data_IF_823500062669
#
_entry.id   IF_823500062669
#
_cell.length_a   1.000
_cell.length_b   1.000
_cell.length_c   1.000
_cell.angle_alpha   90.00
_cell.angle_beta   90.00
_cell.angle_gamma   90.00
#
_symmetry.space_group_name_H-M   'P 1'
#
loop_
_entity.id
_entity.type
_entity.pdbx_description
1 polymer ?
#
# COMPACT_ATOMS: atom_id res chain seq x y z
N UNK A 1 56.39 16.30 -25.98
CA UNK A 1 55.73 15.20 -24.82
C UNK A 1 54.34 15.67 -24.56
N UNK A 2 53.43 15.30 -24.69
CA UNK A 2 51.96 15.40 -24.92
C UNK A 2 51.77 13.76 -23.50
N UNK A 3 51.35 14.58 -22.23
CA UNK A 3 50.67 13.95 -21.53
C UNK A 3 49.22 13.43 -21.54
N UNK A 4 48.71 12.69 -21.56
CA UNK A 4 47.35 12.65 -22.04
C UNK A 4 46.80 12.64 -20.51
N UNK A 5 46.18 13.48 -19.78
CA UNK A 5 45.73 13.41 -18.35
C UNK A 5 44.34 12.28 -18.76
N UNK A 6 44.29 11.40 -18.08
CA UNK A 6 43.31 10.02 -18.36
C UNK A 6 42.57 10.46 -17.06
N UNK A 7 41.30 11.02 -17.79
CA UNK A 7 40.22 11.33 -16.99
C UNK A 7 39.53 10.13 -16.76
N UNK A 8 39.92 9.23 -15.93
CA UNK A 8 38.97 8.27 -15.34
C UNK A 8 37.56 8.80 -14.74
N UNK A 9 36.66 8.53 -15.34
CA UNK A 9 35.59 9.00 -15.47
C UNK A 9 34.52 8.06 -14.54
N UNK A 10 34.08 8.42 -13.26
CA UNK A 10 33.59 7.54 -12.30
C UNK A 10 32.45 7.37 -12.58
N UNK A 11 32.04 6.83 -13.55
CA UNK A 11 30.59 6.29 -13.83
C UNK A 11 29.40 4.93 -13.11
N UNK A 12 30.80 4.62 -11.53
CA UNK A 12 30.21 3.71 -10.76
C UNK A 12 29.21 4.57 -9.73
N UNK A 13 29.31 6.08 -9.56
CA UNK A 13 28.12 6.95 -8.95
C UNK A 13 26.99 6.75 -9.38
N UNK A 14 26.59 6.81 -10.49
CA UNK A 14 25.27 7.27 -11.12
C UNK A 14 24.39 6.10 -10.85
N UNK A 15 24.65 4.70 -10.94
CA UNK A 15 24.32 3.69 -10.96
C UNK A 15 23.13 2.66 -9.68
N UNK A 16 23.93 3.45 -8.28
CA UNK A 16 23.59 3.27 -7.15
C UNK A 16 22.68 4.31 -6.19
N UNK A 17 22.05 5.22 -7.61
CA UNK A 17 20.86 6.02 -6.72
C UNK A 17 19.59 5.53 -7.26
N UNK A 18 19.61 4.46 -8.21
CA UNK A 18 18.44 3.98 -9.56
C UNK A 18 17.83 3.13 -8.10
N UNK A 19 18.36 2.20 -7.67
CA UNK A 19 17.40 1.74 -6.74
C UNK A 19 16.69 1.95 -5.27
N UNK A 20 17.14 2.90 -5.15
CA UNK A 20 16.18 3.33 -3.70
C UNK A 20 14.54 3.87 -4.07
N UNK A 21 13.92 4.29 -5.25
CA UNK A 21 13.04 4.65 -5.93
C UNK A 21 11.45 3.18 -5.74
N UNK A 22 12.12 2.12 -5.52
CA UNK A 22 11.08 1.23 -5.29
C UNK A 22 10.46 0.47 -4.57
N UNK A 23 10.49 1.70 -3.54
CA UNK A 23 9.77 0.97 -2.09
C UNK A 23 8.71 1.73 -1.81
N UNK A 24 7.90 2.06 -2.77
CA UNK A 24 6.30 2.32 -2.58
C UNK A 24 5.82 0.98 -3.33
N UNK A 25 4.96 0.40 -2.39
CA UNK A 25 4.01 -0.76 -2.58
C UNK A 25 2.82 -0.13 -3.27
N UNK A 26 2.23 -0.36 -4.20
CA UNK A 26 0.98 0.01 -5.05
C UNK A 26 0.47 -1.36 -4.86
N UNK A 27 -0.94 -0.82 -5.23
CA UNK A 27 -1.94 -2.17 -5.37
C UNK A 27 -1.38 -3.28 -6.70
N UNK A 28 -0.82 -2.61 -7.86
CA UNK A 28 -0.81 -3.17 -8.72
C UNK A 28 0.69 -3.77 -8.47
N UNK A 29 1.75 -3.50 -7.54
CA UNK A 29 3.16 -4.42 -7.60
C UNK A 29 2.51 -5.39 -6.52
N UNK A 30 1.66 -5.22 -5.59
CA UNK A 30 1.27 -6.46 -4.96
C UNK A 30 0.43 -7.57 -6.11
N UNK A 31 -0.70 -6.99 -6.68
CA UNK A 31 -1.02 -8.03 -8.09
C UNK A 31 -0.26 -8.84 -8.61
N UNK A 32 0.99 -8.06 -9.61
CA UNK A 32 1.84 -8.67 -10.12
C UNK A 32 2.44 -9.46 -9.24
N UNK A 33 3.20 -9.27 -7.99
CA UNK A 33 4.11 -9.90 -7.42
C UNK A 33 2.81 -11.35 -6.78
N UNK A 34 1.39 -11.07 -6.67
CA UNK A 34 0.99 -12.24 -6.30
C UNK A 34 -0.55 -12.91 -7.31
N UNK A 35 0.19 -12.76 -8.48
CA UNK A 35 -1.18 -13.13 -9.83
C UNK A 35 -1.65 -14.53 -9.26
N UNK A 36 -1.11 -15.35 -8.63
CA UNK A 36 -1.89 -16.89 -8.37
C UNK A 36 -3.19 -16.54 -7.53
N UNK A 37 -3.01 -15.36 -6.27
CA UNK A 37 -3.98 -14.95 -5.71
C UNK A 37 -4.88 -14.46 -6.48
N UNK A 38 -4.36 -13.13 -7.13
CA UNK A 38 -5.65 -12.61 -8.13
C UNK A 38 -6.24 -13.32 -9.20
N UNK A 39 -5.66 -14.08 -9.94
CA UNK A 39 -5.97 -15.18 -10.66
C UNK A 39 -7.57 -16.47 -9.92
N UNK A 40 -7.50 -16.83 -8.26
CA UNK A 40 -8.37 -17.32 -7.95
C UNK A 40 -9.95 -16.36 -7.64
N UNK A 41 -9.90 -15.00 -7.76
CA UNK A 41 -11.02 -14.13 -7.10
C UNK A 41 -11.93 -14.32 -8.22
N UNK A 42 -13.91 -14.22 -7.86
CA UNK A 42 -14.14 -13.72 -9.07
C UNK A 42 -13.60 -12.29 -9.85
N UNK A 43 -14.53 -12.20 -10.80
CA UNK A 43 -14.17 -10.82 -11.73
C UNK A 43 -14.86 -9.79 -11.00
N UNK A 44 -15.76 -9.67 -10.80
CA UNK A 44 -16.04 -8.79 -9.66
C UNK A 44 -15.46 -8.08 -8.63
N UNK A 45 -14.64 -9.24 -7.91
CA UNK A 45 -13.88 -9.23 -6.62
C UNK A 45 -12.27 -8.91 -7.23
N UNK A 46 -11.65 -9.03 -8.66
CA UNK A 46 -10.34 -8.69 -9.08
C UNK A 46 -10.66 -7.15 -9.65
N UNK A 47 -12.17 -6.62 -10.13
CA UNK A 47 -12.24 -5.30 -10.51
C UNK A 47 -12.49 -4.39 -9.39
N UNK A 48 -12.43 -5.16 -7.94
CA UNK A 48 -13.05 -3.94 -7.01
C UNK A 48 -10.93 -3.92 -6.68
N UNK A 49 -10.38 -5.13 -6.28
CA UNK A 49 -9.04 -4.82 -5.96
C UNK A 49 -8.35 -4.33 -6.81
N UNK A 50 -8.25 -4.28 -8.03
CA UNK A 50 -7.01 -3.59 -8.74
C UNK A 50 -7.91 -1.79 -9.00
N UNK A 51 -8.78 -1.87 -8.20
CA UNK A 51 -9.10 0.21 -8.31
C UNK A 51 -9.01 0.05 -6.24
N UNK A 52 -8.14 -0.41 -5.91
CA UNK A 52 -7.81 -0.46 -4.31
C UNK A 52 -9.56 -0.96 -3.89
N UNK A 53 -10.23 -1.03 -4.23
CA UNK A 53 -11.37 -1.26 -2.98
C UNK A 53 -11.47 -2.74 -2.82
N UNK A 54 -13.09 -3.03 -1.11
CA UNK A 54 -13.06 -3.69 -0.74
C UNK A 54 -14.95 -4.14 -0.62
N UNK A 55 -14.93 -5.20 -0.59
CA UNK A 55 -16.43 -5.16 -0.10
C UNK A 55 -16.46 -6.56 1.18
N UNK A 56 -17.98 -6.28 1.57
CA UNK A 56 -18.19 -7.42 2.85
C UNK A 56 -18.14 -8.70 1.91
N UNK A 57 -17.45 -9.60 2.40
CA UNK A 57 -17.42 -11.55 1.71
C UNK A 57 -16.54 -11.56 1.05
N UNK A 58 -15.47 -10.87 0.75
CA UNK A 58 -14.08 -10.71 0.36
C UNK A 58 -13.06 -11.91 1.33
N UNK A 59 -12.04 -12.30 1.09
CA UNK A 59 -11.33 -13.07 1.52
C UNK A 59 -9.75 -12.51 1.88
N UNK A 60 -9.60 -12.66 3.28
CA UNK A 60 -8.21 -12.21 4.02
C UNK A 60 -7.13 -11.68 2.37
N UNK A 61 -6.82 -12.43 1.95
CA UNK A 61 -6.47 -12.70 0.70
C UNK A 61 -6.69 -11.23 -0.27
N UNK A 62 -7.97 -11.39 -0.56
CA UNK A 62 -8.31 -9.92 -1.83
C UNK A 62 -8.55 -8.68 -0.29
N UNK A 63 -8.51 -8.51 0.63
CA UNK A 63 -8.42 -7.38 1.21
C UNK A 63 -6.98 -6.89 1.52
N UNK A 64 -5.89 -8.19 1.75
CA UNK A 64 -4.52 -7.67 2.12
C UNK A 64 -4.00 -7.76 -0.03
N UNK A 65 -4.47 -7.81 -1.04
CA UNK A 65 -4.49 -7.51 -1.84
C UNK A 65 -4.52 -6.21 -2.92
N UNK A 66 -5.70 -5.57 -2.21
CA UNK A 66 -6.17 -4.23 -2.35
C UNK A 66 -5.43 -3.54 -1.41
N UNK A 67 -5.30 -3.42 -0.09
CA UNK A 67 -5.12 -2.46 0.90
C UNK A 67 -3.69 -2.71 1.64
N UNK A 68 -3.10 -3.83 1.02
CA UNK A 68 -1.59 -4.21 1.98
C UNK A 68 -2.11 -4.68 3.51
N UNK A 69 -0.60 -4.94 3.74
CA UNK A 69 -0.73 -5.34 5.81
C UNK A 69 -0.81 -3.62 6.14
N UNK A 70 -1.99 -4.45 7.31
CA UNK A 70 -2.63 -3.81 8.10
C UNK A 70 -1.32 -2.98 9.04
N UNK A 71 -1.92 -1.48 9.58
CA UNK A 71 -1.11 -1.24 10.97
C UNK A 71 -1.54 -2.20 11.88
N UNK A 72 -2.71 -2.41 12.51
CA UNK A 72 -2.68 -3.33 13.45
C UNK A 72 -3.69 -4.72 13.38
N UNK A 73 -2.89 -5.57 13.52
CA UNK A 73 -4.32 -7.06 13.54
C UNK A 73 -4.69 -6.78 14.96
N UNK A 74 -5.95 -6.81 15.40
CA UNK A 74 -6.98 -7.49 16.87
C UNK A 74 -7.35 -9.11 16.38
N UNK A 75 -6.58 -9.85 17.69
CA UNK A 75 -7.10 -10.77 17.30
C UNK A 75 -8.43 -11.11 18.65
N UNK A 76 -9.37 -11.63 18.94
CA UNK A 76 -10.76 -11.28 19.69
C UNK A 76 -11.47 -12.30 19.67
N UNK A 77 -12.82 -12.06 20.47
CA UNK A 77 -13.83 -12.89 19.56
C UNK A 77 -15.35 -12.16 19.81
N UNK A 78 -15.96 -11.98 18.76
CA UNK A 78 -16.83 -11.24 18.47
C UNK A 78 -18.35 -12.22 18.74
N UNK A 79 -18.72 -12.23 19.49
CA UNK A 79 -20.41 -12.91 19.68
C UNK A 79 -20.21 -14.54 19.53
N UNK A 80 -19.09 -14.58 20.48
CA UNK A 80 -18.54 -16.40 20.78
C UNK A 80 -17.71 -16.61 19.64
N UNK A 81 -17.59 -15.81 18.52
CA UNK A 81 -16.53 -16.47 16.84
C UNK A 81 -15.50 -15.72 17.27
N UNK A 82 -14.67 -16.74 16.76
CA UNK A 82 -13.00 -15.93 16.90
C UNK A 82 -13.12 -14.95 15.79
N UNK A 83 -12.59 -14.15 16.02
CA UNK A 83 -12.37 -12.68 14.85
C UNK A 83 -11.03 -12.15 14.56
N UNK A 84 -10.60 -11.83 13.73
CA UNK A 84 -9.20 -11.02 13.32
C UNK A 84 -9.93 -9.58 12.76
N UNK A 85 -9.23 -8.50 13.39
CA UNK A 85 -10.04 -7.11 13.06
C UNK A 85 -8.68 -5.90 12.54
N UNK A 86 -8.46 -5.95 11.02
CA UNK A 86 -7.66 -5.35 10.34
C UNK A 86 -7.84 -3.72 10.46
N UNK A 87 -6.82 -2.86 11.07
CA UNK A 87 -6.72 -1.94 11.69
C UNK A 87 -5.86 -0.86 10.27
N UNK A 88 -6.50 -0.21 9.58
CA UNK A 88 -5.74 0.41 8.88
C UNK A 88 -5.86 2.62 9.29
N UNK A 89 -4.50 2.88 9.90
CA UNK A 89 -4.38 4.55 9.80
C UNK A 89 -4.32 4.87 8.80
N UNK A 90 -5.24 6.77 8.52
CA UNK A 90 -4.43 7.30 7.40
C UNK A 90 -4.36 8.27 8.17
N UNK A 91 -3.23 9.03 8.05
CA UNK A 91 -3.11 10.65 8.31
C UNK A 91 -3.01 11.45 7.69
N UNK A 92 -4.14 12.01 7.37
CA UNK A 92 -4.17 13.46 6.95
C UNK A 92 -4.14 15.18 7.20
N UNK A 93 -3.41 15.67 6.69
CA UNK A 93 -3.06 17.32 7.75
C UNK A 93 -4.17 18.13 7.41
N UNK A 94 -4.99 18.80 8.14
CA UNK A 94 -6.05 19.63 8.35
C UNK A 94 -5.64 20.69 7.97
N UNK A 95 -6.43 21.27 7.01
CA UNK A 95 -5.86 22.68 6.46
C UNK A 95 -6.60 23.56 7.75
N UNK A 96 -5.50 24.38 8.83
CA UNK A 96 -5.61 24.81 9.96
C UNK A 96 -6.40 26.15 9.19
N UNK A 97 -7.47 26.69 9.09
CA UNK A 97 -8.05 27.88 9.04
C UNK A 97 -8.86 27.55 11.08
N UNK A 98 -8.50 28.63 11.54
CA UNK A 98 -9.04 28.56 12.87
C UNK A 98 -10.59 29.03 12.89
N UNK A 99 -11.45 27.75 13.27
CA UNK A 99 -13.08 28.02 13.50
C UNK A 99 -13.21 26.62 13.70
N UNK A 100 -13.44 26.26 14.70
CA UNK A 100 -14.54 25.35 15.49
C UNK A 100 -15.77 25.92 15.40
N UNK A 101 -16.82 25.73 14.92
CA UNK A 101 -18.25 26.32 15.08
C UNK A 101 -18.87 24.38 15.60
N UNK A 102 -18.94 23.77 17.02
CA UNK A 102 -19.79 22.70 17.74
C UNK A 102 -20.95 22.84 17.48
N UNK A 103 -21.50 22.08 15.82
CA UNK A 103 -22.23 22.07 15.63
C UNK A 103 -23.33 20.60 16.33
N UNK A 104 -24.67 20.62 16.16
CA UNK A 104 -25.09 19.87 17.05
C UNK A 104 -24.91 18.59 16.51
N UNK A 105 -24.80 16.62 16.62
CA UNK A 105 -25.43 15.32 15.97
C UNK A 105 -26.85 15.78 15.93
N UNK A 106 -27.46 15.37 14.96
CA UNK A 106 -28.63 15.22 14.52
C UNK A 106 -28.84 13.45 14.26
#
# INVERSE_FOLDING_TARGET
MKRPFFFRTPTLGIAASALVLASCSTTETRISGHPEIYQTLSPRDQSLVSQGQIRAGMSQNAVWLAWGSPDRKIVGNMRGRPTETWIYVNYTTAPYGYGYPYGPYR
#
